data_IF_262399010542
#
_entry.id   IF_262399010542
#
_cell.length_a   1.000
_cell.length_b   1.000
_cell.length_c   1.000
_cell.angle_alpha   90.00
_cell.angle_beta   90.00
_cell.angle_gamma   90.00
#
_symmetry.space_group_name_H-M   'P 1'
#
loop_
_entity.id
_entity.type
_entity.pdbx_description
1 polymer ?
#
# COMPACT_ATOMS: atom_id res chain seq x y z
N UNK A 1 10.37 7.21 -6.38
CA UNK A 1 8.92 7.66 -5.15
C UNK A 1 7.49 7.87 -5.81
N UNK A 2 6.88 7.78 -5.21
CA UNK A 2 5.91 8.22 -5.59
C UNK A 2 4.58 8.24 -4.59
N UNK A 3 3.23 8.84 -4.72
CA UNK A 3 2.14 8.81 -3.98
C UNK A 3 1.29 8.14 -5.49
N UNK A 4 0.20 7.10 -5.44
CA UNK A 4 -0.67 6.92 -6.15
C UNK A 4 -1.81 6.64 -6.03
N UNK A 5 -2.82 6.64 -6.61
CA UNK A 5 -4.31 6.23 -6.39
C UNK A 5 -4.69 5.75 -7.91
N UNK A 6 -5.41 4.65 -7.37
CA UNK A 6 -5.99 3.89 -8.65
C UNK A 6 -7.70 4.57 -9.25
N UNK A 7 -7.42 4.55 -10.63
CA UNK A 7 -8.63 5.33 -10.95
C UNK A 7 -9.55 3.98 -11.46
N UNK A 8 -9.17 3.25 -11.95
CA UNK A 8 -9.87 2.08 -12.67
C UNK A 8 -9.11 0.58 -12.63
N UNK A 9 -9.74 -0.42 -12.63
CA UNK A 9 -9.27 -1.70 -12.90
C UNK A 9 -9.82 -2.22 -14.47
N UNK A 10 -9.68 -2.86 -14.70
CA UNK A 10 -9.99 -3.36 -15.62
C UNK A 10 -9.38 -4.98 -15.96
N UNK A 11 -10.29 -6.20 -16.53
CA UNK A 11 -9.94 -7.21 -16.89
C UNK A 11 -11.07 -7.66 -18.23
N UNK A 12 -10.18 -7.45 -19.46
CA UNK A 12 -11.13 -7.57 -20.44
C UNK A 12 -11.26 -8.50 -20.72
N UNK A 13 -12.80 -8.60 -21.21
CA UNK A 13 -13.78 -7.91 -21.98
C UNK A 13 -14.33 -6.80 -20.98
N UNK A 14 -14.41 -7.19 -19.91
CA UNK A 14 -15.23 -6.53 -18.74
C UNK A 14 -15.22 -4.39 -18.88
N UNK A 15 -15.81 -3.80 -18.76
CA UNK A 15 -15.77 -2.89 -18.57
C UNK A 15 -14.69 -2.32 -17.24
N UNK A 16 -13.92 -1.63 -17.29
CA UNK A 16 -13.23 -0.71 -16.46
C UNK A 16 -14.02 -0.49 -15.33
N UNK A 17 -13.63 -0.49 -14.46
CA UNK A 17 -14.06 -0.17 -12.89
C UNK A 17 -13.30 0.28 -11.49
N UNK A 18 -13.85 1.16 -10.63
CA UNK A 18 -13.10 1.08 -9.50
C UNK A 18 -13.79 1.36 -8.12
N UNK A 19 -13.93 0.08 -7.46
CA UNK A 19 -14.65 -0.10 -6.32
C UNK A 19 -13.57 0.15 -5.31
N UNK A 20 -12.96 0.71 -5.12
CA UNK A 20 -11.72 0.53 -4.12
C UNK A 20 -11.26 2.32 -3.51
N UNK A 21 -11.20 2.30 -2.71
CA UNK A 21 -9.94 3.79 -1.93
C UNK A 21 -8.14 3.14 -1.71
N UNK A 22 -7.93 3.10 -3.25
CA UNK A 22 -6.52 2.60 -3.10
C UNK A 22 -5.53 3.59 -3.32
N UNK A 23 -4.71 3.90 -1.93
CA UNK A 23 -3.05 4.58 -1.81
C UNK A 23 -1.96 3.36 -2.24
N UNK A 24 -1.29 3.60 -2.99
CA UNK A 24 -0.13 2.86 -3.05
C UNK A 24 1.35 4.40 -2.39
N UNK A 25 1.99 4.17 -1.91
CA UNK A 25 3.17 4.47 -1.06
C UNK A 25 4.57 3.80 -1.92
N UNK A 26 4.99 4.38 -2.97
CA UNK A 26 6.23 3.79 -3.77
C UNK A 26 7.14 4.10 -3.23
N UNK A 27 8.37 3.68 -2.73
CA UNK A 27 9.73 4.25 -2.60
C UNK A 27 11.02 3.78 -3.89
N UNK A 28 12.63 3.87 -3.55
CA UNK A 28 13.03 3.82 -4.70
C UNK A 28 12.96 2.04 -5.04
N UNK A 29 12.94 1.50 -3.57
CA UNK A 29 13.21 0.03 -3.71
C UNK A 29 12.08 -0.73 -3.22
N UNK A 30 11.35 0.12 -2.46
CA UNK A 30 10.19 -0.60 -1.31
C UNK A 30 8.46 -0.41 -1.57
N UNK A 31 7.67 -0.62 -1.31
CA UNK A 31 6.45 -0.21 -1.36
C UNK A 31 5.61 -0.73 -0.83
N UNK A 32 4.05 0.04 -0.18
CA UNK A 32 3.05 -0.42 0.41
C UNK A 32 1.46 0.17 -0.89
N UNK A 33 1.09 -0.84 -0.33
CA UNK A 33 -0.51 -1.18 -1.67
C UNK A 33 -1.45 -1.18 -0.83
N UNK A 34 -2.34 -0.86 -0.72
CA UNK A 34 -3.76 -0.64 0.39
C UNK A 34 -4.93 -0.84 -0.28
N UNK A 35 -5.83 -1.30 -0.80
CA UNK A 35 -7.31 -1.37 -1.18
C UNK A 35 -8.20 -1.64 -0.76
N UNK A 36 -8.47 -0.64 0.02
CA UNK A 36 -10.21 -0.87 0.43
C UNK A 36 -11.23 -0.61 0.12
N UNK A 37 -12.31 -1.48 -0.07
CA UNK A 37 -13.19 -1.38 -0.34
C UNK A 37 -14.05 -0.60 0.03
N UNK A 38 -14.84 0.54 -1.03
CA UNK A 38 -15.82 1.54 -1.16
C UNK A 38 -16.99 1.24 -0.77
N UNK A 39 -17.46 1.36 0.53
CA UNK A 39 -18.74 0.58 1.28
C UNK A 39 -19.65 1.98 0.40
N UNK A 40 -21.03 1.48 -0.24
CA UNK A 40 -21.94 1.85 -0.71
C UNK A 40 -22.67 2.66 0.86
N UNK A 41 -22.99 4.07 0.75
CA UNK A 41 -23.37 4.85 2.26
C UNK A 41 -24.35 4.15 2.66
N UNK A 42 -25.07 3.27 2.72
CA UNK A 42 -26.26 2.62 2.70
C UNK A 42 -26.65 1.66 3.63
N UNK A 43 -25.64 0.42 4.13
CA UNK A 43 -26.51 -0.31 5.04
C UNK A 43 -26.16 -0.24 6.69
N UNK A 44 -27.49 -0.33 7.20
CA UNK A 44 -27.40 0.14 8.57
C UNK A 44 -26.76 -1.32 9.27
N UNK A 45 -25.93 -2.32 8.93
CA UNK A 45 -24.98 -3.37 9.19
C UNK A 45 -23.54 -3.23 9.00
N UNK A 46 -23.59 -1.95 8.48
CA UNK A 46 -21.86 -1.66 7.85
C UNK A 46 -20.78 -1.83 9.35
N UNK A 47 -19.64 -2.14 9.15
CA UNK A 47 -18.48 -2.01 9.87
C UNK A 47 -18.31 -0.62 10.01
N UNK A 48 -17.89 -0.18 11.54
CA UNK A 48 -17.38 1.18 11.48
C UNK A 48 -16.55 1.55 10.11
N UNK A 49 -17.03 3.23 9.76
CA UNK A 49 -16.24 3.62 8.77
C UNK A 49 -14.70 3.56 8.88
N UNK A 50 -14.20 3.91 9.30
CA UNK A 50 -13.08 3.44 9.95
C UNK A 50 -12.30 1.83 9.98
N UNK A 51 -13.23 0.73 9.88
CA UNK A 51 -13.01 -0.20 9.32
C UNK A 51 -13.45 -1.52 8.30
N UNK A 52 -13.84 -0.50 7.40
CA UNK A 52 -14.21 -1.47 6.11
C UNK A 52 -13.51 -2.37 5.75
N UNK A 53 -14.43 -3.48 4.80
CA UNK A 53 -13.28 -4.54 4.38
C UNK A 53 -12.10 -3.73 2.90
N UNK A 54 -11.04 -5.16 3.19
CA UNK A 54 -10.55 -4.91 2.06
C UNK A 54 -10.24 -5.58 1.34
N UNK A 55 -10.40 -4.84 -0.09
CA UNK A 55 -10.05 -5.81 -1.49
C UNK A 55 -8.55 -6.91 -1.16
N UNK A 56 -7.52 -5.81 -0.98
CA UNK A 56 -6.80 -6.25 -1.36
C UNK A 56 -5.27 -5.65 -0.56
N UNK A 57 -4.47 -6.31 0.35
CA UNK A 57 -3.11 -5.03 0.66
C UNK A 57 -1.63 -6.04 0.52
N UNK A 58 -1.16 -5.42 0.34
CA UNK A 58 0.34 -6.13 0.30
C UNK A 58 1.57 -5.25 -0.03
N UNK A 59 3.05 -5.13 0.32
CA UNK A 59 4.35 -4.63 0.94
C UNK A 59 5.05 -5.34 0.25
N UNK A 60 6.53 -5.03 -0.29
CA UNK A 60 7.44 -5.11 0.09
C UNK A 60 8.31 -4.82 -0.53
N UNK A 61 9.30 -5.40 -1.58
CA UNK A 61 10.32 -5.03 -2.21
C UNK A 61 10.16 -4.58 -3.77
N UNK A 62 10.95 -3.37 -4.82
CA UNK A 62 10.13 -3.81 -5.95
C UNK A 62 11.56 -3.16 -7.10
N UNK A 63 11.68 -3.79 -8.20
CA UNK A 63 12.50 -3.46 -8.84
C UNK A 63 12.26 -3.23 -9.87
N UNK A 64 13.54 -2.48 -11.21
CA UNK A 64 12.62 -1.85 -12.84
C UNK A 64 13.23 -2.92 -13.42
N UNK A 65 13.32 -3.94 -13.57
CA UNK A 65 14.48 -4.38 -14.91
C UNK A 65 14.56 -3.66 -16.27
N UNK A 66 13.45 -2.93 -16.31
CA UNK A 66 13.43 -1.96 -18.00
C UNK A 66 13.22 -0.81 -17.40
N UNK A 67 13.02 0.34 -18.17
CA UNK A 67 12.66 1.22 -17.83
C UNK A 67 10.77 1.44 -17.90
N UNK A 68 9.76 0.43 -18.25
CA UNK A 68 8.69 0.44 -18.69
C UNK A 68 8.36 -0.65 -17.57
N UNK A 69 9.20 -1.34 -17.35
CA UNK A 69 8.90 -3.10 -16.44
C UNK A 69 9.19 -2.91 -14.79
N UNK A 70 7.99 -3.49 -14.40
CA UNK A 70 8.47 -3.01 -12.64
C UNK A 70 7.83 -4.95 -12.08
N UNK A 71 8.95 -5.33 -11.34
CA UNK A 71 8.80 -6.40 -10.38
C UNK A 71 8.52 -6.10 -9.29
N UNK A 72 7.39 -6.52 -8.53
CA UNK A 72 7.26 -6.22 -6.94
C UNK A 72 7.12 -7.90 -6.22
N UNK A 73 7.71 -7.82 -5.44
CA UNK A 73 8.11 -9.52 -4.76
C UNK A 73 7.24 -8.86 -2.83
N UNK A 74 6.10 -9.39 -2.78
CA UNK A 74 5.72 -9.14 -1.61
C UNK A 74 6.18 -9.87 -0.40
N UNK A 75 6.35 -9.14 0.55
CA UNK A 75 6.04 -9.82 1.81
C UNK A 75 5.62 -9.65 2.49
N UNK A 76 4.36 -8.78 2.63
CA UNK A 76 3.18 -9.13 3.06
C UNK A 76 2.07 -9.25 2.02
N UNK A 77 1.33 -10.42 1.78
CA UNK A 77 -0.31 -10.36 0.78
C UNK A 77 -1.69 -10.68 1.89
N UNK A 78 -2.11 -9.80 1.99
CA UNK A 78 -3.61 -10.08 2.54
C UNK A 78 -4.44 -11.13 2.10
N UNK A 79 -4.17 -12.06 0.69
CA UNK A 79 -4.94 -13.02 -0.18
C UNK A 79 -4.13 -14.05 0.06
N UNK A 80 -3.22 -14.25 0.77
CA UNK A 80 -2.49 -15.75 0.70
C UNK A 80 -0.96 -15.47 0.84
N UNK A 81 -0.27 -16.18 0.58
CA UNK A 81 1.19 -16.82 0.58
C UNK A 81 1.60 -15.53 -0.74
N UNK A 82 3.05 -15.07 0.23
CA UNK A 82 3.72 -13.62 -1.05
C UNK A 82 3.92 -14.57 -2.23
N UNK A 83 4.41 -13.40 -3.69
CA UNK A 83 4.26 -13.80 -4.77
C UNK A 83 5.27 -12.61 -5.60
N UNK A 84 5.57 -12.94 -6.38
CA UNK A 84 6.29 -12.06 -7.52
C UNK A 84 5.11 -11.84 -8.69
N UNK A 85 4.89 -10.42 -8.27
CA UNK A 85 4.23 -9.59 -9.15
C UNK A 85 4.73 -9.00 -10.86
N UNK A 86 4.61 -8.54 -11.72
CA UNK A 86 4.83 -8.02 -12.53
C UNK A 86 4.12 -7.14 -13.71
N UNK A 87 4.21 -6.04 -13.96
CA UNK A 87 3.63 -5.01 -15.01
C UNK A 87 4.71 -4.15 -15.45
N UNK A 88 3.75 -3.88 -16.56
CA UNK A 88 4.35 -2.81 -17.71
C UNK A 88 3.45 -1.45 -17.46
N UNK A 89 4.02 -0.07 -17.37
CA UNK A 89 3.43 0.88 -17.17
C UNK A 89 4.31 1.74 -18.66
N UNK A 90 2.64 2.40 -18.62
CA UNK A 90 3.01 3.73 -20.18
C UNK A 90 2.26 4.86 -20.04
N UNK A 91 2.96 5.77 -19.54
CA UNK A 91 2.86 7.21 -19.83
C UNK A 91 1.08 7.43 -20.55
N UNK A 92 0.28 7.87 -20.14
CA UNK A 92 -0.72 8.42 -21.07
C UNK A 92 -0.46 9.88 -21.28
N UNK A 93 -1.32 10.59 -21.95
CA UNK A 93 -1.14 12.12 -23.06
C UNK A 93 -1.81 12.99 -21.46
N UNK A 94 -2.88 12.28 -20.58
CA UNK A 94 -3.41 13.65 -19.52
C UNK A 94 -2.71 13.23 -18.08
N UNK A 95 -1.53 12.71 -18.34
CA UNK A 95 -0.05 12.54 -17.39
C UNK A 95 -0.86 11.17 -16.53
N UNK A 96 -1.80 10.12 -16.51
CA UNK A 96 -2.07 9.02 -15.61
C UNK A 96 -1.26 8.03 -16.62
N UNK A 97 -1.16 7.03 -15.39
CA UNK A 97 -0.23 6.08 -16.41
C UNK A 97 -1.31 4.72 -16.18
N UNK A 98 -0.96 4.43 -17.71
CA UNK A 98 -1.28 2.73 -17.51
C UNK A 98 -0.22 1.78 -17.50
N UNK A 99 -1.01 0.81 -16.11
CA UNK A 99 -0.31 -0.22 -15.92
C UNK A 99 -0.94 -1.42 -16.52
N UNK A 100 -0.27 -2.75 -17.37
CA UNK A 100 -0.29 -3.73 -17.54
C UNK A 100 0.11 -5.00 -17.25
N UNK A 101 -0.80 -6.20 -16.88
CA UNK A 101 -0.26 -7.61 -16.51
C UNK A 101 -1.10 -8.37 -16.66
N UNK A 102 -0.70 -9.36 -16.00
CA UNK A 102 -1.16 -10.74 -15.43
C UNK A 102 -1.43 -10.88 -14.22
N UNK A 103 -2.59 -10.93 -13.68
CA UNK A 103 -2.96 -11.03 -12.16
C UNK A 103 -4.05 -12.22 -12.21
N UNK A 104 -4.55 -12.97 -10.85
CA UNK A 104 -5.81 -13.51 -10.57
C UNK A 104 -7.05 -13.01 -10.41
N UNK A 105 -7.98 -13.15 -11.62
CA UNK A 105 -8.82 -12.53 -11.32
C UNK A 105 -10.03 -13.01 -10.24
N UNK A 106 -10.22 -11.64 -9.30
CA UNK A 106 -11.19 -12.16 -8.25
C UNK A 106 -12.70 -12.92 -8.11
N UNK A 107 -12.68 -12.22 -9.49
CA UNK A 107 -14.36 -12.50 -9.78
C UNK A 107 -14.48 -13.86 -10.02
N UNK A 108 -13.32 -14.66 -10.63
CA UNK A 108 -13.01 -15.67 -11.43
C UNK A 108 -13.30 -16.79 -10.29
N UNK A 109 -14.37 -17.35 -10.33
CA UNK A 109 -14.48 -18.97 -9.51
C UNK A 109 -13.78 -19.96 -9.82
N UNK A 110 -12.74 -19.89 -10.65
CA UNK A 110 -11.61 -21.05 -11.12
C UNK A 110 -10.34 -19.69 -10.25
N UNK A 111 -10.49 -18.83 -10.09
CA UNK A 111 -9.42 -17.80 -9.94
C UNK A 111 -7.90 -17.81 -10.83
N UNK A 112 -8.54 -17.84 -12.18
CA UNK A 112 -7.98 -17.68 -13.66
C UNK A 112 -7.23 -16.74 -13.69
N UNK A 113 -5.66 -16.69 -13.88
CA UNK A 113 -4.79 -15.89 -14.52
C UNK A 113 -5.32 -14.98 -15.26
N UNK A 114 -5.88 -13.57 -15.46
CA UNK A 114 -6.06 -12.54 -16.78
C UNK A 114 -4.80 -11.61 -16.72
N UNK A 115 -5.21 -11.37 -18.03
CA UNK A 115 -4.53 -9.65 -18.45
C UNK A 115 -5.24 -8.67 -17.78
N UNK A 116 -4.68 -7.98 -17.05
CA UNK A 116 -5.66 -6.36 -16.15
C UNK A 116 -5.00 -5.78 -17.10
N UNK A 117 -5.49 -4.23 -16.39
CA UNK A 117 -5.50 -3.14 -16.86
C UNK A 117 -5.72 -2.32 -16.09
N UNK A 118 -4.56 -1.35 -15.31
CA UNK A 118 -5.11 -0.53 -14.24
C UNK A 118 -4.48 1.00 -14.62
N UNK A 119 -5.64 2.28 -14.31
CA UNK A 119 -4.87 3.41 -14.71
C UNK A 119 -5.15 3.95 -13.38
N UNK A 120 -3.44 4.43 -12.86
CA UNK A 120 -3.12 5.02 -12.34
C UNK A 120 -3.11 6.62 -12.30
N UNK A 121 -3.45 7.61 -11.06
CA UNK A 121 -3.16 8.87 -11.04
C UNK A 121 -1.70 9.26 -9.74
N UNK A 122 -1.18 9.27 -10.31
CA UNK A 122 -0.08 10.86 -9.17
C UNK A 122 -0.76 11.54 -8.26
N UNK A 123 -0.66 11.34 -7.09
CA UNK A 123 -1.04 12.03 -6.37
C UNK A 123 0.22 13.10 -5.94
N UNK A 124 -0.52 14.67 -5.63
CA UNK A 124 0.97 15.87 -5.60
C UNK A 124 1.10 15.55 -4.85
N UNK A 125 2.82 15.35 -4.42
CA UNK A 125 3.69 15.55 -3.10
C UNK A 125 4.66 16.66 -3.07
N UNK A 126 3.76 17.67 -1.81
CA UNK A 126 5.06 18.90 -1.47
C UNK A 126 6.49 18.26 -2.17
N UNK A 127 7.40 19.98 -2.48
CA UNK A 127 8.49 19.49 -2.63
C UNK A 127 9.28 19.88 -1.15
N UNK A 128 10.36 18.85 -0.48
CA UNK A 128 11.05 18.91 0.37
C UNK A 128 10.16 18.08 1.47
N UNK A 129 8.79 17.36 0.89
CA UNK A 129 8.31 16.54 1.74
C UNK A 129 9.11 15.43 2.04
N UNK A 130 9.14 15.33 3.69
CA UNK A 130 9.51 13.69 4.15
C UNK A 130 8.57 12.30 3.63
N UNK A 131 9.83 11.67 3.18
CA UNK A 131 9.41 10.61 2.82
C UNK A 131 10.41 9.35 3.19
N UNK A 132 10.15 8.29 3.65
CA UNK A 132 10.42 6.86 4.95
C UNK A 132 9.91 5.68 4.26
N UNK A 133 10.28 4.70 4.74
CA UNK A 133 9.57 3.36 4.26
C UNK A 133 10.83 2.84 5.91
N UNK A 134 9.70 1.93 6.73
CA UNK A 134 9.98 0.71 8.16
C UNK A 134 9.91 -0.49 7.69
N UNK A 135 10.81 -0.98 7.35
CA UNK A 135 10.67 -2.42 7.77
C UNK A 135 11.25 -3.21 9.14
N UNK A 136 10.27 -3.74 9.53
CA UNK A 136 9.96 -4.47 11.12
C UNK A 136 11.63 -5.64 10.84
N UNK A 137 11.95 -6.09 11.61
CA UNK A 137 13.07 -6.89 12.12
C UNK A 137 12.58 -8.24 12.22
N UNK A 138 13.11 -9.65 11.82
CA UNK A 138 12.38 -10.84 11.83
C UNK A 138 11.72 -10.56 13.13
N UNK A 139 10.69 -11.90 13.27
CA UNK A 139 9.71 -11.81 14.68
C UNK A 139 8.64 -12.71 14.09
N UNK A 140 7.75 -12.31 15.51
CA UNK A 140 5.89 -13.00 14.87
C UNK A 140 5.74 -12.76 13.79
N UNK A 141 5.87 -11.66 13.40
CA UNK A 141 4.83 -11.25 11.89
C UNK A 141 5.92 -10.33 11.22
N UNK A 142 5.23 -10.03 10.13
CA UNK A 142 6.10 -8.65 9.25
C UNK A 142 4.99 -7.81 9.12
N UNK A 143 6.05 -6.80 9.26
CA UNK A 143 5.15 -4.85 9.38
C UNK A 143 6.29 -4.30 8.52
N UNK A 144 5.29 -3.28 7.42
CA UNK A 144 5.95 -2.46 6.86
C UNK A 144 5.11 -1.05 7.20
N UNK A 145 5.93 0.37 7.39
CA UNK A 145 5.15 1.52 7.59
C UNK A 145 6.17 2.38 6.52
N UNK A 146 5.11 3.36 5.88
CA UNK A 146 5.82 4.34 5.27
C UNK A 146 5.05 5.59 5.17
N UNK A 147 5.66 6.57 5.22
CA UNK A 147 4.81 8.11 5.07
C UNK A 147 5.76 8.29 3.51
N UNK A 148 4.83 9.47 2.87
CA UNK A 148 5.49 10.28 1.80
C UNK A 148 4.28 11.68 2.11
N UNK A 149 5.22 12.26 2.45
CA UNK A 149 4.84 13.91 2.90
C UNK A 149 3.68 13.54 3.84
N UNK A 150 1.86 13.83 3.40
CA UNK A 150 1.06 13.85 4.08
C UNK A 150 0.29 12.47 4.49
N UNK A 151 1.54 11.36 3.46
CA UNK A 151 0.51 10.11 3.48
C UNK A 151 1.12 9.00 4.43
N UNK A 152 0.63 8.28 5.16
CA UNK A 152 1.09 7.10 5.93
C UNK A 152 0.36 6.13 5.73
N UNK A 153 1.14 5.08 6.07
CA UNK A 153 0.47 3.59 5.80
C UNK A 153 1.23 3.19 6.65
N UNK A 154 0.24 1.94 7.39
CA UNK A 154 0.80 0.65 8.48
C UNK A 154 0.65 -0.14 7.80
N UNK A 155 1.04 -1.66 7.17
CA UNK A 155 0.81 -2.93 7.06
C UNK A 155 1.57 -3.90 7.25
N UNK A 156 0.58 -4.92 8.31
CA UNK A 156 1.16 -5.95 8.91
C UNK A 156 0.72 -6.86 8.43
N UNK A 157 1.50 -8.15 8.97
CA UNK A 157 0.87 -10.10 8.89
C UNK A 157 1.26 -10.59 9.78
N UNK A 158 1.40 -11.62 10.47
CA UNK A 158 1.54 -12.20 10.99
C UNK A 158 0.47 -13.75 10.93
N UNK A 159 0.94 -14.84 10.28
CA UNK A 159 0.33 -15.95 9.74
C UNK A 159 -1.01 -15.73 9.13
N UNK A 160 -2.45 -15.98 9.62
CA UNK A 160 -3.13 -15.95 9.05
C UNK A 160 -3.64 -14.30 9.25
N UNK A 161 -3.59 -13.60 10.60
CA UNK A 161 -3.83 -12.17 10.69
C UNK A 161 -3.31 -11.24 9.96
N UNK A 162 -3.90 -10.26 9.77
CA UNK A 162 -3.70 -8.58 8.45
C UNK A 162 -3.83 -8.04 8.98
N UNK A 163 -3.41 -6.61 9.58
CA UNK A 163 -3.42 -5.64 9.91
C UNK A 163 -3.12 -4.26 9.54
N UNK A 164 -3.88 -3.60 8.93
CA UNK A 164 -3.69 -1.88 8.25
C UNK A 164 -4.15 -0.70 8.90
N UNK A 165 -3.56 0.27 8.53
CA UNK A 165 -3.34 1.69 9.29
C UNK A 165 -3.40 2.18 7.97
N UNK A 166 -4.11 3.69 7.60
CA UNK A 166 -4.10 4.74 6.36
C UNK A 166 -4.44 5.71 7.57
N UNK A 167 -3.08 6.68 7.28
CA UNK A 167 -3.38 8.21 8.37
C UNK A 167 -3.13 9.29 7.16
N UNK A 168 -3.91 10.37 7.15
CA UNK A 168 -3.65 11.79 5.89
C UNK A 168 -3.30 12.60 7.12
N UNK A 169 -1.96 13.65 7.04
CA UNK A 169 -2.48 14.77 7.79
C UNK A 169 -2.78 15.79 7.11
N UNK A 170 -3.89 16.61 7.59
CA UNK A 170 -5.03 17.91 7.56
C UNK A 170 -4.41 18.63 8.43
N UNK A 171 -3.99 20.11 7.76
CA UNK A 171 -3.92 20.77 8.98
C UNK A 171 -3.28 20.87 10.18
N UNK A 172 -2.04 19.86 10.01
CA UNK A 172 -0.68 20.09 10.81
C UNK A 172 -1.33 18.68 12.16
N UNK A 173 -2.59 18.36 11.67
CA UNK A 173 -2.97 16.95 12.35
C UNK A 173 -3.35 15.42 11.75
N UNK A 174 -2.43 14.65 11.94
CA UNK A 174 -2.83 12.99 11.51
C UNK A 174 -4.51 13.03 11.57
N UNK A 175 -4.94 12.73 10.60
CA UNK A 175 -6.60 12.00 10.71
C UNK A 175 -6.25 10.62 10.31
N UNK A 176 -7.01 10.05 11.42
CA UNK A 176 -7.01 7.79 10.79
C UNK A 176 -8.43 7.97 9.88
N UNK A 177 -7.69 7.63 8.69
CA UNK A 177 -8.75 7.31 7.29
C UNK A 177 -9.34 5.93 7.65
N UNK A 178 -8.76 5.00 7.50
CA UNK A 178 -8.70 3.42 7.75
C UNK A 178 -7.33 2.82 9.23
N UNK A 179 -8.63 1.97 9.90
CA UNK A 179 -7.91 0.67 10.56
C UNK A 179 -8.61 -0.54 10.19
N UNK A 180 -7.74 -1.60 10.17
CA UNK A 180 -8.24 -2.83 9.52
C UNK A 180 -7.78 -3.16 10.45
N UNK A 181 -7.94 -4.69 10.98
CA UNK A 181 -7.86 -5.47 11.61
C UNK A 181 -8.69 -7.13 11.65
N UNK A 182 -7.70 -7.99 11.07
CA UNK A 182 -8.21 -9.48 11.51
C UNK A 182 -7.93 -10.40 12.91
N UNK A 183 -7.06 -9.90 13.45
CA UNK A 183 -6.54 -10.59 14.73
C UNK A 183 -5.40 -10.11 15.43
N UNK A 184 -4.65 -10.20 16.00
CA UNK A 184 -4.04 -9.77 17.15
C UNK A 184 -2.98 -8.99 16.90
N UNK A 185 -2.46 -8.31 15.51
CA UNK A 185 -1.53 -7.72 15.21
C UNK A 185 -2.36 -6.04 15.00
N UNK A 186 -0.82 -6.15 15.84
CA UNK A 186 -0.51 -4.49 16.78
C UNK A 186 0.06 -3.63 14.97
N UNK A 187 -0.31 -2.75 14.06
CA UNK A 187 0.46 -1.72 13.28
C UNK A 187 0.53 0.13 13.72
N UNK A 188 1.81 0.60 13.55
CA UNK A 188 1.77 1.30 14.39
C UNK A 188 1.29 2.59 13.55
N UNK A 189 1.02 3.93 14.58
CA UNK A 189 0.35 4.93 14.28
C UNK A 189 1.25 6.14 13.71
N UNK A 190 1.03 7.43 13.59
CA UNK A 190 1.69 8.16 12.81
C UNK A 190 3.20 8.64 14.25
N UNK A 191 1.89 8.89 15.38
CA UNK A 191 2.96 9.24 16.60
C UNK A 191 3.58 7.88 17.28
N UNK A 192 3.50 6.94 17.06
CA UNK A 192 4.10 5.72 17.55
C UNK A 192 5.59 6.00 16.90
N UNK A 193 6.16 6.33 15.71
CA UNK A 193 6.90 6.38 14.75
C UNK A 193 8.45 8.17 15.60
N UNK A 194 9.11 7.76 15.95
CA UNK A 194 10.38 8.78 16.76
C UNK A 194 10.92 9.36 15.35
N UNK A 195 10.01 10.10 14.20
CA UNK A 195 10.66 10.31 13.17
C UNK A 195 11.93 11.30 13.34
N UNK A 196 12.29 11.88 14.17
CA UNK A 196 13.73 12.18 14.63
C UNK A 196 15.04 11.56 14.76
N UNK A 197 14.63 10.20 14.57
CA UNK A 197 15.46 9.47 14.49
C UNK A 197 15.21 8.57 13.39
N UNK A 198 14.81 8.65 12.50
CA UNK A 198 14.51 8.01 11.26
C UNK A 198 15.08 8.65 10.18
N UNK A 199 16.57 7.77 10.10
CA UNK A 199 17.94 7.86 8.96
C UNK A 199 17.61 6.84 8.32
N UNK A 200 18.21 6.78 7.13
CA UNK A 200 18.50 5.72 6.05
C UNK A 200 19.86 4.86 6.63
N UNK A 201 19.15 3.45 7.00
CA UNK A 201 20.32 2.17 7.48
C UNK A 201 20.06 1.66 9.34
N UNK A 202 19.02 2.93 9.83
CA UNK A 202 19.17 3.42 11.24
C UNK A 202 18.23 1.95 11.57
N UNK A 203 18.11 1.32 12.73
CA UNK A 203 17.71 0.86 13.54
C UNK A 203 16.35 2.04 14.41
N UNK A 204 15.04 1.93 14.59
CA UNK A 204 14.35 2.29 15.32
C UNK A 204 13.52 1.71 16.36
N UNK A 205 12.99 1.69 17.75
CA UNK A 205 11.90 1.01 18.06
C UNK A 205 10.77 1.99 18.16
N UNK A 206 9.43 0.69 17.89
CA UNK A 206 8.30 1.70 17.47
C UNK A 206 7.78 0.48 18.52
N UNK A 207 6.87 0.98 19.74
CA UNK A 207 6.33 0.15 20.46
C UNK A 207 6.98 -1.29 20.81
N UNK A 208 8.01 -1.12 21.12
CA UNK A 208 8.75 -1.73 21.44
C UNK A 208 9.40 -3.13 20.17
N UNK A 209 9.24 -2.68 19.09
CA UNK A 209 9.56 -3.36 18.13
C UNK A 209 10.70 -2.80 17.70
N UNK A 210 11.65 -3.46 16.79
CA UNK A 210 12.31 -2.87 16.13
C UNK A 210 12.47 -2.77 14.80
N UNK A 211 12.28 -1.43 13.69
CA UNK A 211 12.76 -1.60 12.75
C UNK A 211 13.47 -0.83 11.76
N UNK A 212 13.70 -1.32 10.87
CA UNK A 212 14.94 -1.18 10.17
C UNK A 212 14.88 0.09 9.07
N UNK A 213 15.54 1.37 9.01
CA UNK A 213 14.76 2.51 7.93
C UNK A 213 15.20 2.17 6.93
N UNK A 214 14.57 1.71 5.64
CA UNK A 214 14.83 0.88 4.55
C UNK A 214 15.80 1.92 3.57
N UNK A 215 14.71 3.44 3.88
CA UNK A 215 14.87 4.60 3.40
C UNK A 215 14.25 5.73 3.72
N UNK A 216 15.25 6.84 3.86
CA UNK A 216 14.51 8.13 4.20
C UNK A 216 15.35 9.12 3.52
N UNK A 217 14.85 9.92 2.89
CA UNK A 217 14.86 11.16 1.88
C UNK A 217 13.82 12.29 2.21
N UNK A 218 14.54 13.45 1.79
CA UNK A 218 13.34 14.56 1.51
C UNK A 218 13.09 14.32 0.17
N UNK A 219 11.81 14.94 -0.32
CA UNK A 219 11.23 15.08 -2.08
C UNK A 219 11.67 15.62 -2.95
#
# INVERSE_FOLDING_TARGET
>A
MSVSTRLSLQFPPRPASENTDTLVLTFHSHYLDLRVLRCPSTSATSPSPLSPPIEWAFAGTLAHPSPARTTWQHAIDSRGPSGVDTGVSTALDNGDTLEEGEMRDPDSDTGEVRAYREVWRRVPVEREARAWCLESEEGEGKVFVGRVGLYFLALGQRGEAFAARRWQLEDGRWREVYRINTGALAVPAPGDVPEEQVREGAVVQVKGRAYVVREAYAV
#
